data_IF_333689207345
#
_entry.id   IF_333689207345
#
_cell.length_a   1.000
_cell.length_b   1.000
_cell.length_c   1.000
_cell.angle_alpha   90.00
_cell.angle_beta   90.00
_cell.angle_gamma   90.00
#
_symmetry.space_group_name_H-M   'P 1'
#
loop_
_entity.id
_entity.type
_entity.pdbx_description
1 polymer ?
#
# COMPACT_ATOMS: atom_id res chain seq x y z
N UNK A 1 -7.70 8.85 -1.74
CA UNK A 1 -7.14 8.16 -2.89
C UNK A 1 -7.07 7.07 -3.74
N UNK A 2 -7.70 6.21 -3.58
CA UNK A 2 -8.26 5.26 -4.87
C UNK A 2 -9.42 5.33 -5.55
N UNK A 3 -9.88 6.41 -5.54
CA UNK A 3 -11.32 6.96 -6.93
C UNK A 3 -10.19 7.76 -7.49
N UNK A 4 -9.08 8.67 -7.00
CA UNK A 4 -8.29 9.70 -7.78
C UNK A 4 -7.32 8.66 -8.23
N UNK A 5 -6.99 7.89 -8.08
CA UNK A 5 -6.26 6.40 -8.94
C UNK A 5 -7.08 5.95 -10.10
N UNK A 6 -7.76 5.63 -10.08
CA UNK A 6 -8.64 5.13 -10.70
C UNK A 6 -9.55 5.96 -11.63
N UNK A 7 -9.09 7.69 -11.08
CA UNK A 7 -9.67 8.51 -12.56
C UNK A 7 -8.30 8.17 -13.39
N UNK A 8 -7.09 8.34 -13.06
CA UNK A 8 -6.10 8.24 -13.98
C UNK A 8 -5.35 7.01 -14.66
N UNK A 9 -6.81 6.37 -14.48
CA UNK A 9 -6.40 4.58 -15.44
C UNK A 9 -5.05 3.76 -14.53
N UNK A 10 -4.95 4.09 -13.13
CA UNK A 10 -4.25 3.09 -12.18
C UNK A 10 -5.53 2.09 -11.89
N UNK A 11 -5.23 0.65 -12.09
CA UNK A 11 -5.20 -0.41 -11.21
C UNK A 11 -5.91 -0.30 -10.05
N UNK A 12 -7.04 -0.44 -9.28
CA UNK A 12 -6.98 -0.54 -8.16
C UNK A 12 -7.81 -1.92 -7.71
N UNK A 13 -7.53 -2.80 -6.35
CA UNK A 13 -8.18 -3.52 -5.63
C UNK A 13 -9.64 -3.30 -5.85
N UNK A 14 -10.38 -3.68 -5.96
CA UNK A 14 -11.85 -4.12 -5.75
C UNK A 14 -12.25 -3.45 -4.10
N UNK A 15 -12.74 -2.71 -3.89
CA UNK A 15 -12.79 -2.15 -2.33
C UNK A 15 -14.11 -1.43 -1.54
N UNK A 16 -14.67 -2.46 -0.91
CA UNK A 16 -16.04 -1.63 0.03
C UNK A 16 -15.50 -1.07 1.26
N UNK A 17 -15.89 -0.06 1.92
CA UNK A 17 -16.11 0.74 3.25
C UNK A 17 -18.00 0.27 3.16
N UNK A 18 -18.03 -0.70 4.14
CA UNK A 18 -19.58 0.04 5.02
C UNK A 18 -19.51 -0.33 6.72
N UNK A 19 -20.71 0.10 6.73
CA UNK A 19 -20.90 -0.02 8.03
C UNK A 19 -22.25 -1.34 8.86
N UNK A 20 -22.76 -2.30 7.20
CA UNK A 20 -23.69 -3.02 7.89
C UNK A 20 -23.36 -4.71 7.21
N UNK A 21 -23.95 -5.67 8.17
CA UNK A 21 -23.52 -6.67 7.60
C UNK A 21 -23.72 -6.95 5.99
N UNK A 22 -24.73 -6.74 5.94
CA UNK A 22 -25.50 -7.32 4.45
C UNK A 22 -24.49 -6.65 3.49
N UNK A 23 -24.01 -5.69 3.57
CA UNK A 23 -23.13 -5.21 2.55
C UNK A 23 -21.71 -5.73 2.35
N UNK A 24 -21.36 -6.38 4.04
CA UNK A 24 -19.97 -6.87 3.81
C UNK A 24 -20.46 -8.36 3.33
N UNK A 25 -21.42 -9.18 3.27
CA UNK A 25 -21.60 -10.43 2.51
C UNK A 25 -21.98 -10.37 1.20
N UNK A 26 -22.43 -8.91 0.92
CA UNK A 26 -22.62 -8.89 -0.78
C UNK A 26 -21.27 -8.93 -1.09
N UNK A 27 -20.02 -7.97 -0.77
CA UNK A 27 -19.01 -7.81 -1.11
C UNK A 27 -18.01 -9.31 -1.19
N UNK A 28 -18.36 -9.79 -0.45
CA UNK A 28 -17.30 -11.04 0.49
C UNK A 28 -17.98 -12.01 -0.63
N UNK A 29 -19.12 -12.41 -1.17
CA UNK A 29 -19.56 -13.34 -2.19
C UNK A 29 -19.36 -12.93 -3.19
N UNK A 30 -19.00 -11.89 -4.02
CA UNK A 30 -18.25 -11.96 -5.11
C UNK A 30 -17.18 -11.80 -5.30
N UNK A 31 -16.24 -11.76 -4.24
CA UNK A 31 -14.84 -12.25 -4.50
C UNK A 31 -14.20 -13.30 -3.63
N UNK A 32 -13.55 -13.97 -3.68
CA UNK A 32 -13.09 -15.67 -3.59
C UNK A 32 -12.19 -15.28 -2.22
N UNK A 33 -10.92 -14.42 -2.27
CA UNK A 33 -10.29 -13.89 -1.40
C UNK A 33 -10.84 -12.31 -0.94
N UNK A 34 -10.87 -12.22 0.58
CA UNK A 34 -10.97 -10.70 1.20
C UNK A 34 -10.15 -10.66 2.22
N UNK A 35 -9.12 -9.55 2.03
CA UNK A 35 -8.77 -8.79 3.41
C UNK A 35 -9.57 -8.03 3.94
N UNK A 36 -9.38 -7.56 5.58
CA UNK A 36 -9.92 -6.38 5.77
C UNK A 36 -7.97 -5.61 6.27
N UNK A 37 -8.18 -4.36 6.19
CA UNK A 37 -7.23 -3.75 6.69
C UNK A 37 -8.45 -1.85 7.01
N UNK A 38 -7.25 -1.01 7.91
CA UNK A 38 -7.48 0.20 8.16
C UNK A 38 -7.81 0.98 7.14
N UNK A 39 -8.64 2.35 7.54
CA UNK A 39 -8.67 2.99 5.81
C UNK A 39 -7.95 3.87 6.16
N UNK A 40 -7.39 4.24 7.20
CA UNK A 40 -6.53 5.15 7.32
C UNK A 40 -5.10 4.77 7.83
N UNK A 41 -4.71 5.56 9.36
CA UNK A 41 -3.18 4.72 9.61
C UNK A 41 -3.43 3.43 10.84
N UNK A 42 -2.39 2.83 11.06
CA UNK A 42 -2.87 1.34 12.06
C UNK A 42 -3.23 2.14 13.35
N UNK A 43 -4.36 1.52 13.46
CA UNK A 43 -4.81 1.83 15.25
C UNK A 43 -3.87 1.23 16.24
N UNK A 44 -3.34 1.86 16.93
CA UNK A 44 -2.63 1.64 18.14
C UNK A 44 -2.90 1.99 19.48
N UNK A 45 -3.24 0.72 20.25
CA UNK A 45 -3.63 1.16 21.88
C UNK A 45 -2.65 0.57 23.04
N UNK A 46 -2.48 0.89 23.72
CA UNK A 46 -1.82 0.30 25.08
C UNK A 46 -2.92 0.13 26.23
N UNK A 47 -2.62 -1.03 26.61
CA UNK A 47 -3.42 -1.55 27.30
C UNK A 47 -2.90 -2.85 28.84
N UNK A 48 -2.83 -1.98 29.48
CA UNK A 48 -2.23 -3.24 30.74
C UNK A 48 -0.80 -3.83 30.08
N UNK A 49 -0.05 -2.81 29.93
CA UNK A 49 1.66 -2.69 29.22
C UNK A 49 1.64 -3.53 28.08
N UNK A 50 0.35 -3.44 27.43
CA UNK A 50 0.47 -4.69 25.91
C UNK A 50 0.22 -3.78 24.88
N UNK A 51 0.72 -3.55 23.73
CA UNK A 51 0.10 -2.62 22.61
C UNK A 51 -0.11 -3.99 21.91
N UNK A 52 -1.55 -2.99 21.55
CA UNK A 52 -2.22 -3.61 20.23
C UNK A 52 -2.44 -2.88 19.23
N UNK A 53 -2.07 -3.44 18.44
CA UNK A 53 -2.12 -2.54 16.80
C UNK A 53 -3.31 -3.49 15.76
N UNK A 54 -3.75 -2.79 14.91
CA UNK A 54 -4.37 -3.46 14.03
C UNK A 54 -3.59 -3.63 12.89
N UNK A 55 -3.77 -4.73 11.87
CA UNK A 55 -2.85 -4.92 10.63
C UNK A 55 -3.96 -5.46 9.77
N UNK A 56 -3.39 -5.69 8.38
CA UNK A 56 -4.01 -6.16 7.16
C UNK A 56 -4.18 -7.87 7.39
N UNK A 57 -5.50 -8.34 7.72
CA UNK A 57 -5.33 -9.49 7.68
C UNK A 57 -6.70 -10.37 6.75
N UNK A 58 -6.84 -11.29 6.32
CA UNK A 58 -7.78 -12.08 6.06
C UNK A 58 -8.77 -11.86 6.57
N UNK A 59 -9.72 -12.20 5.48
CA UNK A 59 -11.23 -12.30 5.93
C UNK A 59 -11.81 -13.13 5.35
N UNK A 60 -12.46 -13.70 6.60
CA UNK A 60 -12.86 -15.22 6.34
C UNK A 60 -14.46 -15.43 6.45
N UNK A 61 -15.18 -16.30 6.04
CA UNK A 61 -16.06 -16.66 6.97
C UNK A 61 -16.56 -16.90 8.05
N UNK A 62 -15.57 -17.37 9.16
CA UNK A 62 -15.92 -17.48 10.29
C UNK A 62 -15.95 -15.75 11.15
N UNK A 63 -14.91 -14.98 9.99
CA UNK A 63 -15.54 -13.45 10.43
C UNK A 63 -17.12 -12.84 10.23
N UNK A 64 -17.29 -13.21 9.29
CA UNK A 64 -18.94 -12.66 9.08
C UNK A 64 -19.77 -13.31 10.10
N UNK A 65 -19.34 -14.85 10.69
CA UNK A 65 -19.98 -15.04 11.72
C UNK A 65 -20.40 -14.12 12.77
N UNK A 66 -19.52 -13.59 13.32
CA UNK A 66 -18.30 -12.97 14.46
C UNK A 66 -19.28 -11.31 14.40
N UNK A 67 -19.79 -10.65 13.11
CA UNK A 67 -19.63 -9.49 13.05
C UNK A 67 -21.18 -9.28 13.30
N UNK A 68 -21.35 -8.03 14.00
CA UNK A 68 -22.68 -7.40 14.55
C UNK A 68 -23.52 -6.85 13.15
N UNK A 69 -24.83 -6.62 13.14
CA UNK A 69 -25.84 -6.29 11.92
C UNK A 69 -25.24 -4.65 11.75
N UNK A 70 -24.71 -4.01 12.91
CA UNK A 70 -24.18 -2.95 12.54
C UNK A 70 -22.71 -2.87 13.19
N UNK A 71 -21.92 -2.11 12.54
CA UNK A 71 -20.30 -1.59 12.84
C UNK A 71 -19.83 -0.50 12.61
N UNK A 72 -18.53 -0.36 13.51
CA UNK A 72 -18.37 0.99 13.06
C UNK A 72 -17.58 0.76 11.39
N UNK A 73 -17.44 2.14 10.14
CA UNK A 73 -16.84 2.15 8.79
C UNK A 73 -15.48 0.87 9.02
N UNK A 74 -15.96 -0.24 8.35
CA UNK A 74 -14.77 -0.68 8.18
C UNK A 74 -14.18 -0.99 6.26
N UNK A 75 -13.13 -1.30 5.97
CA UNK A 75 -12.67 -1.41 4.65
C UNK A 75 -12.37 -3.42 4.68
N UNK A 76 -13.06 -3.80 3.51
CA UNK A 76 -13.12 -4.60 2.92
C UNK A 76 -11.95 -4.91 1.16
N UNK A 77 -11.45 -5.72 0.81
CA UNK A 77 -11.35 -5.48 0.23
C UNK A 77 -10.45 -6.92 -0.89
N UNK A 78 -11.10 -6.72 -1.62
CA UNK A 78 -10.12 -8.33 -2.86
C UNK A 78 -8.64 -8.53 -2.25
N UNK A 79 -8.13 -9.72 -2.44
CA UNK A 79 -6.96 -10.21 -1.74
C UNK A 79 -6.36 -10.54 -3.15
N UNK A 80 -5.32 -9.66 -3.97
CA UNK A 80 -4.96 -9.41 -5.27
C UNK A 80 -3.54 -10.45 -5.10
N UNK A 81 -3.53 -11.93 -5.78
CA UNK A 81 -2.41 -12.54 -5.75
C UNK A 81 -1.43 -11.66 -5.95
N UNK A 82 -0.12 -11.77 -5.52
CA UNK A 82 0.79 -11.07 -5.56
C UNK A 82 2.17 -11.85 -6.42
N UNK A 83 3.04 -11.58 -7.13
CA UNK A 83 4.00 -11.86 -7.69
C UNK A 83 5.21 -11.37 -6.46
N UNK A 84 5.09 -9.87 -6.42
CA UNK A 84 5.81 -9.45 -5.70
C UNK A 84 5.08 -7.65 -4.97
N UNK A 85 5.65 -7.07 -4.16
CA UNK A 85 4.90 -5.54 -3.76
C UNK A 85 6.14 -4.78 -4.59
N UNK A 86 5.56 -3.41 -4.73
CA UNK A 86 6.44 -2.21 -5.21
C UNK A 86 6.37 -1.35 -4.01
N UNK A 87 7.13 -0.80 -3.30
CA UNK A 87 7.71 0.24 -2.75
C UNK A 87 8.35 1.29 -3.94
N UNK A 88 7.91 2.44 -3.91
CA UNK A 88 7.74 3.25 -4.85
C UNK A 88 7.85 4.66 -3.70
N UNK A 89 9.22 5.78 -4.11
CA UNK A 89 8.93 7.03 -3.39
C UNK A 89 9.34 7.97 -5.24
N UNK A 90 8.23 8.87 -5.15
CA UNK A 90 8.48 9.52 -5.56
C UNK A 90 8.52 11.21 -5.26
N UNK A 91 9.46 12.16 -5.89
CA UNK A 91 9.59 13.52 -6.01
C UNK A 91 9.66 14.10 -7.05
N UNK A 92 8.63 14.97 -7.16
CA UNK A 92 8.84 16.21 -8.65
C UNK A 92 8.95 15.24 -9.67
N UNK A 93 8.16 14.04 -10.05
CA UNK A 93 8.62 13.29 -11.82
C UNK A 93 9.46 12.49 -11.13
N UNK A 94 10.60 12.38 -10.24
CA UNK A 94 11.19 11.43 -10.09
C UNK A 94 10.60 10.36 -9.57
N UNK A 95 11.16 9.05 -9.79
CA UNK A 95 11.25 7.79 -9.04
C UNK A 95 11.97 6.59 -8.51
N UNK A 96 11.91 6.54 -7.37
CA UNK A 96 13.08 5.47 -6.60
C UNK A 96 11.95 4.14 -6.08
N UNK A 97 11.97 3.24 -7.14
CA UNK A 97 11.52 1.70 -6.98
C UNK A 97 11.90 0.61 -6.63
N UNK A 98 11.94 -0.13 -5.85
CA UNK A 98 11.84 -2.17 -5.15
C UNK A 98 10.94 -2.39 -5.45
N UNK A 99 11.71 -3.77 -5.80
CA UNK A 99 10.46 -5.16 -5.66
C UNK A 99 10.79 -5.64 -4.10
N UNK A 100 9.90 -5.97 -3.57
CA UNK A 100 9.56 -6.59 -2.21
C UNK A 100 9.21 -8.33 -2.77
N UNK A 101 9.85 -9.31 -2.27
CA UNK A 101 9.55 -10.91 -2.39
C UNK A 101 8.83 -11.32 -0.88
N UNK A 102 7.61 -11.11 -1.04
CA UNK A 102 6.80 -10.85 0.69
C UNK A 102 6.42 -12.45 0.58
N UNK A 103 6.19 -13.17 -0.58
CA UNK A 103 5.38 -14.17 -0.57
C UNK A 103 6.00 -15.61 -0.38
N UNK A 104 7.04 -15.38 0.37
CA UNK A 104 7.96 -16.69 0.57
C UNK A 104 8.09 -17.16 2.06
N UNK A 105 7.36 -16.08 2.93
CA UNK A 105 7.15 -16.07 4.57
C UNK A 105 5.61 -15.96 4.57
N UNK A 106 4.64 -17.29 4.93
CA UNK A 106 3.38 -17.12 5.79
C UNK A 106 2.90 -15.45 6.58
N UNK A 107 4.32 -14.73 7.07
CA UNK A 107 4.04 -13.63 7.62
C UNK A 107 3.92 -12.25 7.46
N UNK A 108 4.40 -12.34 6.29
CA UNK A 108 4.72 -11.43 5.43
C UNK A 108 3.79 -11.55 4.02
N UNK A 109 2.95 -12.32 3.70
CA UNK A 109 2.65 -12.62 2.46
C UNK A 109 0.82 -11.94 2.41
N UNK A 110 0.92 -11.48 3.22
CA UNK A 110 -0.41 -10.65 3.46
C UNK A 110 -0.12 -9.57 3.27
N UNK A 111 1.33 -8.80 4.12
CA UNK A 111 1.43 -7.52 4.40
C UNK A 111 2.96 -7.44 4.62
N UNK A 112 3.69 -6.95 3.61
CA UNK A 112 5.38 -7.11 3.70
C UNK A 112 5.81 -6.36 5.02
N UNK A 113 4.90 -5.31 6.00
CA UNK A 113 5.33 -4.99 7.31
C UNK A 113 5.09 -5.53 8.43
N UNK A 114 4.37 -6.71 8.28
CA UNK A 114 4.59 -7.81 9.17
C UNK A 114 5.98 -8.48 9.14
N UNK A 115 6.97 -7.56 9.40
CA UNK A 115 8.65 -7.70 9.34
C UNK A 115 8.94 -8.86 9.89
N UNK A 116 9.38 -9.92 9.26
CA UNK A 116 10.32 -11.34 10.09
C UNK A 116 11.60 -11.04 10.18
N UNK A 117 12.20 -10.92 11.40
CA UNK A 117 13.70 -9.97 11.57
C UNK A 117 14.41 -11.65 11.15
N UNK A 118 14.40 -12.92 11.58
CA UNK A 118 14.64 -13.56 11.16
C UNK A 118 14.88 -14.18 9.90
N UNK A 119 14.13 -13.63 8.57
CA UNK A 119 13.64 -14.29 7.72
C UNK A 119 13.44 -12.80 7.09
N UNK A 120 14.50 -12.11 6.67
CA UNK A 120 14.04 -10.34 6.07
C UNK A 120 13.74 -10.98 4.31
N UNK A 121 12.68 -10.10 4.29
CA UNK A 121 12.43 -10.48 2.42
C UNK A 121 13.12 -9.77 2.01
N UNK A 122 13.63 -10.55 0.69
CA UNK A 122 14.40 -10.33 -0.43
C UNK A 122 13.88 -8.62 -0.90
N UNK A 123 14.70 -7.85 -1.35
CA UNK A 123 14.09 -7.02 -1.37
C UNK A 123 15.17 -6.17 -3.08
N UNK A 124 15.00 -5.96 -3.99
CA UNK A 124 15.58 -5.75 -5.00
C UNK A 124 15.32 -3.90 -5.59
N UNK A 125 16.24 -3.38 -6.70
CA UNK A 125 16.08 -2.30 -6.96
C UNK A 125 14.78 -2.76 -8.41
N UNK A 126 14.18 -1.72 -9.02
CA UNK A 126 13.14 -1.92 -9.89
C UNK A 126 13.06 -0.96 -10.74
N UNK A 127 12.78 -1.45 -11.90
CA UNK A 127 12.54 0.01 -12.84
C UNK A 127 11.55 0.13 -13.16
N UNK A 128 10.48 1.27 -12.73
CA UNK A 128 8.93 1.14 -13.13
C UNK A 128 8.57 1.05 -15.42
N UNK A 129 7.38 0.68 -15.36
CA UNK A 129 7.56 0.97 -17.06
C UNK A 129 7.07 2.10 -16.90
N UNK A 130 7.19 2.64 -18.20
CA UNK A 130 7.34 4.28 -18.41
C UNK A 130 5.56 4.54 -18.52
N UNK A 131 4.56 3.43 -18.83
CA UNK A 131 3.07 3.97 -19.01
C UNK A 131 2.63 3.70 -17.17
N UNK A 132 3.43 3.27 -16.53
CA UNK A 132 2.88 3.21 -14.96
C UNK A 132 3.46 4.56 -14.51
N UNK A 133 4.64 5.16 -14.83
CA UNK A 133 5.33 6.80 -13.98
C UNK A 133 4.48 7.42 -14.88
N UNK A 134 3.82 7.68 -16.35
CA UNK A 134 2.88 8.41 -16.55
C UNK A 134 1.36 8.71 -15.64
N UNK A 135 1.10 7.66 -15.42
CA UNK A 135 0.02 7.42 -14.52
C UNK A 135 0.15 8.05 -13.36
N UNK A 136 1.40 7.51 -12.43
CA UNK A 136 1.55 8.31 -11.08
C UNK A 136 1.53 9.64 -11.18
N UNK A 137 2.89 10.16 -11.91
CA UNK A 137 2.42 11.69 -12.48
C UNK A 137 1.41 11.97 -12.53
N UNK A 138 0.31 11.75 -13.29
CA UNK A 138 -1.02 12.41 -13.11
C UNK A 138 -1.48 11.98 -11.83
N UNK A 139 -1.43 10.78 -11.14
CA UNK A 139 -2.22 10.63 -9.56
C UNK A 139 -1.50 11.40 -8.55
N UNK A 140 -0.16 11.51 -9.21
CA UNK A 140 0.24 12.88 -7.67
C UNK A 140 0.15 14.14 -8.14
N UNK A 141 -0.23 14.64 -9.29
CA UNK A 141 -0.57 15.92 -9.55
C UNK A 141 -1.77 15.97 -9.22
N UNK A 142 -2.71 15.28 -9.43
CA UNK A 142 -4.35 15.65 -9.28
C UNK A 142 -4.62 15.53 -7.23
N UNK A 143 -3.56 14.87 -6.33
CA UNK A 143 -3.84 14.50 -5.33
C UNK A 143 -2.84 16.22 -4.84
N UNK A 144 -1.97 16.71 -5.75
CA UNK A 144 -1.54 17.97 -5.40
C UNK A 144 -0.16 17.62 -4.26
N UNK A 145 0.50 16.34 -4.70
CA UNK A 145 1.83 15.85 -3.80
C UNK A 145 2.64 16.37 -4.73
N UNK A 146 3.82 16.92 -3.94
CA UNK A 146 5.43 17.02 -4.74
C UNK A 146 5.71 15.65 -4.53
N UNK A 147 5.87 14.78 -3.59
CA UNK A 147 6.63 14.03 -2.66
C UNK A 147 5.61 12.75 -2.00
N UNK A 148 5.93 11.51 -2.02
CA UNK A 148 5.44 10.36 -1.31
C UNK A 148 6.01 9.39 -1.25
N UNK A 149 5.51 8.27 -0.97
CA UNK A 149 5.80 6.87 -0.99
C UNK A 149 4.76 6.09 -1.21
N UNK A 150 4.72 5.70 -2.31
CA UNK A 150 3.56 4.52 -3.23
C UNK A 150 3.41 2.96 -3.12
N UNK A 151 2.80 2.39 -2.53
CA UNK A 151 2.77 0.76 -2.67
C UNK A 151 1.56 0.40 -3.90
N UNK A 152 2.11 -0.51 -4.84
CA UNK A 152 1.71 -1.38 -5.17
C UNK A 152 1.84 -2.66 -5.26
N UNK A 153 1.24 -3.73 -5.92
CA UNK A 153 1.17 -5.39 -5.82
C UNK A 153 1.47 -5.05 -7.65
N UNK A 154 2.35 -6.23 -8.03
CA UNK A 154 2.10 -6.94 -9.66
C UNK A 154 2.16 -8.29 -9.41
N UNK A 155 1.01 -8.77 -9.71
CA UNK A 155 0.69 -9.67 -9.83
C UNK A 155 1.52 -10.84 -10.93
N UNK A 156 1.41 -12.24 -10.86
CA UNK A 156 1.52 -12.93 -11.79
C UNK A 156 1.89 -12.99 -13.08
N UNK A 157 0.75 -12.00 -13.61
CA UNK A 157 0.60 -12.02 -15.36
C UNK A 157 0.90 -10.57 -14.92
N UNK A 158 1.89 -9.78 -14.30
CA UNK A 158 2.42 -8.65 -14.57
C UNK A 158 1.04 -7.24 -14.32
N UNK A 159 0.06 -7.50 -14.07
CA UNK A 159 -0.63 -6.70 -14.00
C UNK A 159 -0.21 -5.67 -12.75
N UNK A 160 -0.58 -4.39 -12.84
CA UNK A 160 -0.44 -3.23 -11.16
C UNK A 160 -1.22 -2.74 -10.76
N UNK A 161 -1.57 -3.38 -9.55
CA UNK A 161 -2.82 -2.63 -8.92
C UNK A 161 -1.98 -1.50 -7.98
N UNK A 162 -2.64 -0.25 -7.83
CA UNK A 162 -2.30 0.61 -6.93
C UNK A 162 -3.02 0.35 -5.47
N UNK A 163 -2.05 0.12 -4.79
CA UNK A 163 -2.82 0.21 -3.27
C UNK A 163 -2.56 1.45 -2.31
N UNK A 164 -1.96 2.48 -2.31
CA UNK A 164 -2.03 3.55 -1.36
C UNK A 164 -0.47 4.30 -1.88
N UNK A 165 -0.65 5.95 -1.33
CA UNK A 165 -0.23 6.99 -1.48
C UNK A 165 -0.31 7.12 0.50
N UNK A 166 1.25 7.02 1.07
CA UNK A 166 1.47 7.87 2.07
C UNK A 166 2.60 8.98 1.60
N UNK A 167 1.75 10.65 2.04
CA UNK A 167 2.65 11.64 1.44
C UNK A 167 4.20 11.60 2.09
N UNK A 168 4.18 11.75 3.89
CA UNK A 168 4.92 11.48 4.66
C UNK A 168 6.03 10.12 4.37
N UNK A 169 5.80 9.37 3.55
CA UNK A 169 6.36 8.05 3.45
C UNK A 169 7.18 8.26 3.78
N UNK A 170 8.04 6.80 4.31
CA UNK A 170 8.99 6.38 4.52
C UNK A 170 10.22 6.33 3.06
N UNK A 171 11.76 6.68 3.39
CA UNK A 171 12.38 6.27 2.05
C UNK A 171 13.83 5.94 2.66
N UNK A 172 14.20 5.77 3.54
CA UNK A 172 14.97 5.15 3.99
C UNK A 172 15.22 3.84 3.73
N UNK A 173 14.40 2.74 3.92
CA UNK A 173 14.34 1.66 3.57
C UNK A 173 14.89 1.41 1.93
N UNK A 174 15.27 2.33 0.94
CA UNK A 174 15.54 2.25 -0.31
C UNK A 174 17.56 1.87 -0.08
N UNK A 175 17.70 2.24 1.13
CA UNK A 175 18.40 2.27 1.14
C UNK A 175 19.98 0.79 0.85
N UNK A 176 18.86 -0.18 1.74
CA UNK A 176 19.07 -1.96 1.73
C UNK A 176 18.75 -1.94 -0.07
N UNK A 177 18.96 -1.43 -0.96
CA UNK A 177 18.72 -1.64 -2.46
C UNK A 177 19.92 -0.74 -3.06
N UNK A 178 21.17 0.09 -2.46
CA UNK A 178 21.94 0.90 -2.08
C UNK A 178 21.31 2.44 -3.35
N UNK A 179 20.20 2.93 -2.93
CA UNK A 179 19.08 3.36 -3.57
C UNK A 179 19.12 4.95 -2.74
N UNK A 180 19.67 5.69 -2.92
CA UNK A 180 19.64 7.29 -1.93
C UNK A 180 19.18 8.40 -2.49
N UNK A 181 17.79 8.24 -2.02
CA UNK A 181 16.34 9.47 -2.55
C UNK A 181 16.61 10.39 -1.63
N UNK A 182 17.43 10.44 -0.64
CA UNK A 182 18.20 11.83 0.54
C UNK A 182 19.07 12.97 -0.52
N UNK A 183 19.53 12.21 -1.14
CA UNK A 183 20.62 12.95 -1.86
C UNK A 183 19.57 13.57 -3.01
N UNK A 184 18.30 13.36 -3.48
CA UNK A 184 18.06 14.26 -4.31
C UNK A 184 17.05 14.87 -3.63
N UNK A 185 16.61 14.74 -2.84
CA UNK A 185 15.74 15.59 -1.73
C UNK A 185 16.17 16.58 -1.09
N UNK A 186 17.66 16.51 -0.80
CA UNK A 186 18.81 17.55 -0.21
C UNK A 186 18.69 18.79 -1.66
N UNK A 187 19.35 18.12 -2.67
CA UNK A 187 19.19 18.84 -3.90
C UNK A 187 18.04 19.35 -4.32
N UNK A 188 16.87 18.87 -3.95
CA UNK A 188 15.44 19.71 -4.49
C UNK A 188 15.26 20.69 -3.57
N UNK A 189 15.39 20.72 -2.27
CA UNK A 189 15.33 21.67 -1.24
C UNK A 189 16.38 22.52 -1.06
N UNK A 190 17.31 22.34 -2.06
CA UNK A 190 18.58 23.39 -1.69
C UNK A 190 18.09 24.46 -3.08
N UNK A 191 17.57 23.79 -4.18
CA UNK A 191 17.24 24.35 -5.67
C UNK A 191 16.07 25.68 -5.24
N UNK A 192 15.09 24.97 -4.37
CA UNK A 192 13.62 25.43 -3.64
C UNK A 192 14.14 26.91 -2.66
N UNK A 193 15.91 26.94 -1.58
CA UNK A 193 15.67 27.61 -0.90
C UNK A 193 16.48 28.64 -1.96
N UNK A 194 17.37 28.58 -2.68
CA UNK A 194 17.43 29.73 -3.87
C UNK A 194 16.79 30.21 -4.97
N UNK A 195 15.39 29.44 -5.39
CA UNK A 195 14.69 30.22 -5.61
C UNK A 195 13.62 31.47 -5.35
N UNK A 196 13.99 31.35 -3.99
CA UNK A 196 13.23 32.54 -3.37
C UNK A 196 14.47 33.64 -2.87
#
# INVERSE_FOLDING_TARGET
SLNTAKKVGLDIPPTHVGTCKKEIIKFYEQYDNCISKDIQDTLYCEFENNIYYTMTSRFSASNLKQIEEFFFPSLLQEEIEKKYELRIFYLKGEFFSMAIFSQQDNQTAIDYRNYNETRPNRMVPYTLPQTIKQKLILFMDKMMLDSGSIDMIVTPDNQYYFLEVNPVGQYDIFNLCNIFPDRVIAQYLLRKYYEH
#
